data_IF_089311967249
#
_entry.id   IF_089311967249
#
_cell.length_a   1.000
_cell.length_b   1.000
_cell.length_c   1.000
_cell.angle_alpha   90.00
_cell.angle_beta   90.00
_cell.angle_gamma   90.00
#
_symmetry.space_group_name_H-M   'P 1'
#
loop_
_entity.id
_entity.type
_entity.pdbx_description
1 polymer ?
#
# COMPACT_ATOMS: atom_id res chain seq x y z
N UNK A 1 -11.27 -14.39 -9.77
CA UNK A 1 -11.56 -13.09 -8.80
C UNK A 1 -12.49 -12.41 -8.61
N UNK A 2 -13.09 -13.33 -7.23
CA UNK A 2 -14.71 -13.15 -6.85
C UNK A 2 -14.70 -11.72 -5.83
N UNK A 3 -15.63 -10.87 -5.67
CA UNK A 3 -15.62 -10.22 -4.49
C UNK A 3 -17.10 -10.59 -4.24
N UNK A 4 -16.82 -11.36 -3.37
CA UNK A 4 -18.14 -11.41 -2.59
C UNK A 4 -18.15 -9.70 -1.59
N UNK A 5 -19.95 -9.42 -1.25
CA UNK A 5 -20.04 -7.91 -0.90
C UNK A 5 -20.07 -8.60 0.68
N UNK A 6 -19.88 -9.31 1.65
CA UNK A 6 -19.14 -9.60 2.77
C UNK A 6 -17.73 -9.73 3.15
N UNK A 7 -16.88 -8.80 3.66
CA UNK A 7 -15.57 -8.31 3.29
C UNK A 7 -14.93 -9.65 3.94
N UNK A 8 -14.61 -10.36 2.31
CA UNK A 8 -13.42 -11.55 2.07
C UNK A 8 -11.87 -11.14 2.70
N UNK A 9 -11.29 -11.97 3.03
CA UNK A 9 -9.97 -12.16 3.10
C UNK A 9 -9.83 -12.44 1.87
N UNK A 10 -9.13 -11.63 0.74
CA UNK A 10 -8.93 -11.61 -0.43
C UNK A 10 -7.79 -12.48 -0.33
N UNK A 11 -7.66 -13.65 -0.46
CA UNK A 11 -6.49 -14.66 -0.28
C UNK A 11 -5.69 -14.59 -1.67
N UNK A 12 -5.19 -13.59 -2.13
CA UNK A 12 -3.82 -13.87 -3.34
C UNK A 12 -2.92 -14.62 -2.55
N UNK A 13 -2.78 -16.01 -3.01
CA UNK A 13 -2.05 -16.46 -2.76
C UNK A 13 -0.67 -16.01 -3.56
N UNK A 14 0.27 -15.56 -3.25
CA UNK A 14 1.55 -14.59 -4.28
C UNK A 14 1.49 -13.23 -4.99
N UNK A 15 2.06 -12.87 -5.88
CA UNK A 15 2.08 -11.88 -6.80
C UNK A 15 1.44 -12.00 -8.05
N UNK A 16 -0.17 -11.44 -7.95
CA UNK A 16 -0.73 -11.25 -9.19
C UNK A 16 -0.40 -10.27 -10.32
N UNK A 17 0.22 -11.29 -11.46
CA UNK A 17 0.47 -10.21 -12.67
C UNK A 17 -0.37 -10.02 -13.40
N UNK A 18 -1.01 -8.83 -13.99
CA UNK A 18 -2.22 -8.18 -14.33
C UNK A 18 -1.74 -7.74 -15.92
N UNK A 19 -0.64 -7.48 -15.91
CA UNK A 19 0.14 -6.99 -17.05
C UNK A 19 1.59 -6.94 -17.06
N UNK A 20 2.17 -6.83 -17.85
CA UNK A 20 3.87 -6.76 -18.10
C UNK A 20 3.88 -4.86 -17.36
N UNK A 21 4.82 -5.53 -16.02
CA UNK A 21 5.19 -4.51 -15.17
C UNK A 21 3.93 -4.20 -14.34
N UNK A 22 2.75 -4.39 -14.68
CA UNK A 22 1.84 -4.21 -13.31
C UNK A 22 1.59 -5.43 -12.38
N UNK A 23 1.29 -5.40 -11.28
CA UNK A 23 1.43 -6.30 -10.39
C UNK A 23 0.43 -5.91 -9.29
N UNK A 24 -0.45 -7.00 -9.07
CA UNK A 24 -1.39 -6.56 -7.83
C UNK A 24 -0.57 -7.20 -6.30
N UNK A 25 -0.59 -6.53 -5.21
CA UNK A 25 0.18 -6.73 -3.78
C UNK A 25 -0.86 -6.90 -2.82
N UNK A 26 -1.59 -7.36 -1.74
CA UNK A 26 -2.23 -7.37 -0.95
C UNK A 26 -1.70 -6.74 0.28
N UNK A 27 -2.55 -5.47 0.49
CA UNK A 27 -2.18 -4.70 1.64
C UNK A 27 -3.39 -4.71 2.83
N UNK A 28 -3.23 -5.28 3.28
CA UNK A 28 -4.26 -5.50 4.38
C UNK A 28 -4.29 -4.54 5.47
N UNK A 29 -5.05 -4.25 6.49
CA UNK A 29 -4.78 -3.42 8.02
C UNK A 29 -6.08 -2.41 7.33
N UNK A 30 -6.54 -1.32 6.38
CA UNK A 30 -7.77 -0.69 6.14
C UNK A 30 -8.56 -1.53 6.47
N UNK A 31 -8.67 -2.13 5.28
CA UNK A 31 -9.77 -3.13 4.82
C UNK A 31 -8.85 -4.90 5.20
N UNK A 32 -9.74 -6.04 5.33
CA UNK A 32 -8.96 -7.11 5.25
C UNK A 32 -8.54 -7.79 4.14
N UNK A 33 -9.61 -7.23 2.81
CA UNK A 33 -9.09 -7.62 1.81
C UNK A 33 -8.63 -6.55 0.84
N UNK A 34 -7.99 -5.48 1.30
CA UNK A 34 -7.48 -4.33 0.95
C UNK A 34 -6.53 -4.97 -0.05
N UNK A 35 -6.37 -4.03 -1.24
CA UNK A 35 -5.32 -4.38 -2.68
C UNK A 35 -4.43 -3.09 -2.59
N UNK A 36 -3.82 -3.32 -3.14
CA UNK A 36 -2.53 -2.27 -3.53
C UNK A 36 -1.86 -2.53 -5.29
N UNK A 37 -1.85 -1.42 -6.01
CA UNK A 37 -1.14 -2.07 -7.26
C UNK A 37 0.51 -1.62 -7.74
N UNK A 38 1.79 -2.23 -8.01
CA UNK A 38 2.85 -2.29 -8.61
C UNK A 38 2.77 -1.88 -9.77
N UNK A 39 3.19 -1.00 -10.02
CA UNK A 39 3.33 -0.41 -11.60
C UNK A 39 5.10 -0.34 -11.69
N UNK A 40 5.85 -0.94 -12.74
CA UNK A 40 7.10 -0.92 -12.88
C UNK A 40 7.15 0.03 -14.41
N UNK A 41 7.49 1.04 -14.40
CA UNK A 41 8.31 1.63 -15.56
C UNK A 41 9.06 2.41 -15.78
N UNK A 42 9.57 3.65 -16.27
CA UNK A 42 10.49 4.15 -15.88
C UNK A 42 11.21 4.35 -14.45
N UNK A 43 9.59 4.66 -13.96
CA UNK A 43 9.63 4.23 -12.11
C UNK A 43 8.85 3.21 -11.47
N UNK A 44 9.28 3.06 -10.04
CA UNK A 44 8.42 2.18 -9.45
C UNK A 44 7.42 2.86 -9.06
N UNK A 45 5.83 2.98 -9.40
CA UNK A 45 4.72 3.41 -8.55
C UNK A 45 3.46 2.48 -7.80
N UNK A 46 3.31 2.98 -6.56
CA UNK A 46 2.30 2.04 -5.76
C UNK A 46 1.33 2.72 -5.75
N UNK A 47 0.51 2.37 -6.31
CA UNK A 47 -1.20 2.84 -6.31
C UNK A 47 -1.87 2.47 -5.26
N UNK A 48 -1.49 2.85 -3.87
CA UNK A 48 -1.62 2.65 -2.56
C UNK A 48 -3.18 2.58 -2.16
N UNK A 49 -4.21 3.45 -2.72
CA UNK A 49 -5.40 3.11 -2.42
C UNK A 49 -5.56 3.65 -1.03
N UNK A 50 -6.51 3.32 0.21
CA UNK A 50 -6.62 3.65 1.60
C UNK A 50 -5.16 2.62 2.22
N UNK A 51 -4.36 2.07 1.74
CA UNK A 51 -3.26 1.55 2.61
C UNK A 51 -2.12 3.03 2.84
N UNK A 52 -2.00 4.05 2.13
CA UNK A 52 -1.39 5.15 2.60
C UNK A 52 -2.74 5.90 1.84
N UNK A 53 -3.78 6.65 2.81
CA UNK A 53 -4.74 7.58 2.47
C UNK A 53 -4.50 9.10 1.71
N UNK A 54 -2.74 9.29 3.05
CA UNK A 54 -2.57 10.92 2.46
C UNK A 54 -0.89 10.68 2.45
N UNK A 55 0.08 11.56 1.99
CA UNK A 55 1.01 11.41 2.58
C UNK A 55 1.05 12.07 3.66
N UNK A 56 0.51 12.26 4.20
CA UNK A 56 0.67 13.07 5.90
C UNK A 56 0.74 11.26 6.52
N UNK A 57 0.02 10.17 6.10
CA UNK A 57 0.73 8.92 6.92
C UNK A 57 1.90 8.72 6.75
N UNK A 58 2.97 9.15 5.73
CA UNK A 58 4.11 8.43 5.68
C UNK A 58 4.89 9.49 6.28
N UNK A 59 4.37 10.88 6.09
CA UNK A 59 5.31 11.88 6.74
C UNK A 59 4.95 12.01 8.28
N UNK A 60 4.11 11.48 8.68
CA UNK A 60 4.02 11.58 10.45
C UNK A 60 4.27 9.99 10.83
N UNK A 61 4.53 9.19 9.89
CA UNK A 61 4.63 7.63 9.87
C UNK A 61 3.43 6.71 10.73
N UNK A 62 2.21 7.38 10.24
CA UNK A 62 1.32 6.85 11.49
C UNK A 62 0.35 5.81 10.40
N UNK A 63 -0.21 4.60 10.82
CA UNK A 63 -1.34 3.88 9.82
C UNK A 63 -2.82 5.29 9.30
N UNK A 64 -3.28 4.32 8.57
CA UNK A 64 -4.48 5.17 7.64
C UNK A 64 -5.33 5.49 9.14
N UNK A 65 -6.22 5.93 9.11
CA UNK A 65 -7.04 6.74 10.46
C UNK A 65 -8.12 5.70 10.75
N UNK A 66 -8.63 4.75 9.34
CA UNK A 66 -9.91 3.97 9.98
C UNK A 66 -9.30 2.53 9.03
N UNK A 67 -8.74 1.50 10.37
CA UNK A 67 -8.02 0.30 10.25
C UNK A 67 -8.76 -0.39 11.17
N UNK A 68 -8.68 -1.98 10.98
CA UNK A 68 -9.03 -2.96 11.48
C UNK A 68 -7.60 -3.38 12.42
N UNK A 69 -6.66 -3.27 11.38
CA UNK A 69 -5.62 -3.73 12.77
C UNK A 69 -4.02 -2.72 12.06
N UNK A 70 -3.83 -2.54 13.30
CA UNK A 70 -2.61 -1.51 13.10
C UNK A 70 -1.39 -1.90 12.23
N UNK A 71 -0.56 -3.57 13.29
CA UNK A 71 0.20 -3.54 12.48
C UNK A 71 0.41 -4.16 10.82
N UNK A 72 -0.43 -4.56 10.44
CA UNK A 72 -1.22 -5.01 9.14
C UNK A 72 -1.19 -3.45 8.16
N UNK A 73 -2.19 -2.20 8.85
CA UNK A 73 -1.56 -1.35 8.20
C UNK A 73 -0.38 -1.14 8.21
N UNK A 74 0.10 -0.76 9.09
CA UNK A 74 1.86 -0.34 8.98
C UNK A 74 2.74 -1.18 8.15
N UNK A 75 2.77 -2.28 7.97
CA UNK A 75 3.54 -3.43 7.40
C UNK A 75 3.29 -3.21 5.79
N UNK A 76 1.47 -2.96 5.75
CA UNK A 76 1.50 -2.83 3.84
C UNK A 76 2.04 -1.28 3.82
N UNK A 77 1.94 -0.13 4.39
CA UNK A 77 2.44 1.05 4.55
C UNK A 77 4.05 0.90 3.98
N UNK A 78 4.41 0.40 5.19
CA UNK A 78 6.23 -0.16 4.69
C UNK A 78 6.47 -0.78 3.49
N UNK A 79 6.08 -2.08 3.13
CA UNK A 79 6.14 -2.42 1.90
C UNK A 79 6.09 -1.64 0.65
N UNK A 80 4.60 -0.57 0.91
CA UNK A 80 4.69 -0.41 -0.50
C UNK A 80 6.14 1.29 -0.13
N UNK A 81 5.73 1.74 0.44
CA UNK A 81 7.00 3.09 0.28
C UNK A 81 8.71 2.24 0.20
N UNK A 82 8.93 0.98 0.67
CA UNK A 82 10.22 0.81 0.10
C UNK A 82 10.04 0.39 -1.61
N UNK A 83 8.67 -0.46 -1.69
CA UNK A 83 8.78 -1.54 -3.15
C UNK A 83 9.18 0.43 -4.34
N UNK A 84 8.23 0.77 -3.63
CA UNK A 84 7.84 2.26 -4.64
C UNK A 84 8.96 3.31 -5.19
N UNK A 85 9.27 4.18 -5.65
CA UNK A 85 10.03 5.38 -5.99
C UNK A 85 8.86 6.67 -5.83
N UNK A 86 7.27 6.43 -5.91
CA UNK A 86 6.77 7.48 -5.73
C UNK A 86 5.17 6.53 -5.75
N UNK A 87 4.48 7.20 -4.60
CA UNK A 87 3.09 6.68 -3.78
C UNK A 87 1.99 7.61 -4.40
N UNK A 88 1.15 6.76 -5.34
CA UNK A 88 -0.11 7.49 -5.46
C UNK A 88 -1.10 7.15 -4.58
N UNK A 89 -1.54 8.10 -3.31
CA UNK A 89 -2.05 7.62 -2.05
C UNK A 89 -3.61 7.64 -2.76
N UNK A 90 -4.57 7.02 -1.65
CA UNK A 90 -6.11 7.11 -2.18
C UNK A 90 -6.46 8.39 -2.17
N UNK A 91 -5.95 9.30 -1.97
CA UNK A 91 -6.66 11.10 -1.44
C UNK A 91 -5.31 11.62 -1.31
N UNK A 92 -5.58 12.73 -2.77
CA UNK A 92 -4.15 14.32 -2.64
C UNK A 92 -3.27 13.77 -3.62
N UNK A 93 -2.39 14.38 -4.00
CA UNK A 93 -1.42 14.32 -4.47
C UNK A 93 -0.05 13.14 -4.77
N UNK A 94 0.49 12.26 -5.91
CA UNK A 94 1.29 11.75 -5.54
C UNK A 94 2.98 12.18 -5.14
N UNK A 95 3.51 11.64 -4.15
CA UNK A 95 4.83 11.83 -4.00
C UNK A 95 5.50 10.84 -3.84
N UNK A 96 7.43 11.21 -3.26
CA UNK A 96 8.44 10.31 -3.48
C UNK A 96 8.58 10.05 -2.38
N UNK A 97 8.82 8.78 -2.11
CA UNK A 97 8.99 7.56 -1.37
C UNK A 97 10.68 7.74 -0.40
N UNK A 98 11.52 8.46 -1.49
CA UNK A 98 12.65 8.61 -1.01
C UNK A 98 13.07 9.07 0.32
N UNK A 99 12.35 9.93 1.22
CA UNK A 99 12.11 10.58 2.25
C UNK A 99 11.76 10.05 3.25
N UNK A 100 10.79 9.00 3.04
CA UNK A 100 10.04 7.84 4.15
C UNK A 100 11.10 6.39 4.32
N UNK A 101 11.72 6.17 3.48
CA UNK A 101 12.30 4.79 3.68
C UNK A 101 13.38 4.03 4.62
N UNK A 102 13.36 5.33 5.10
CA UNK A 102 14.47 4.96 6.48
C UNK A 102 13.24 4.74 7.73
N UNK A 103 12.21 5.50 7.62
CA UNK A 103 11.53 5.55 8.22
C UNK A 103 11.04 4.25 8.98
N UNK A 104 10.43 3.55 7.85
CA UNK A 104 10.33 2.02 8.53
C UNK A 104 10.78 1.40 8.78
N UNK A 105 12.34 1.39 8.69
CA UNK A 105 13.43 0.50 9.66
C UNK A 105 13.70 0.71 11.04
N UNK A 106 13.02 1.96 11.38
CA UNK A 106 13.77 2.10 12.50
C UNK A 106 12.42 1.67 13.96
N UNK A 107 11.27 1.73 13.22
CA UNK A 107 10.09 0.82 14.16
C UNK A 107 9.67 1.52 15.00
N UNK A 108 9.58 2.53 14.79
CA UNK A 108 9.04 4.34 15.50
C UNK A 108 7.27 4.02 14.56
#
# INVERSE_FOLDING_TARGET
VAHRAEGGELDLEGEVIIWEGVRLVNTPGHTPGSISVLVKAEKTYAIAGDAIPTEDNARKWVPPGHHYDRRKAMGSMEMLIEAADVVVPGHGPAFRTAPYKEKGRRGE
#
